data_IF_373765937263
#
_entry.id   IF_373765937263
#
_cell.length_a   1.000
_cell.length_b   1.000
_cell.length_c   1.000
_cell.angle_alpha   90.00
_cell.angle_beta   90.00
_cell.angle_gamma   90.00
#
_symmetry.space_group_name_H-M   'P 1'
#
loop_
_entity.id
_entity.type
_entity.pdbx_description
1 polymer ?
#
# COMPACT_ATOMS: atom_id res chain seq x y z
N UNK A 1 -14.69 -2.41 1.41
CA UNK A 1 -13.91 -1.62 2.84
C UNK A 1 -13.85 -0.21 2.66
N UNK A 2 -13.60 0.85 3.08
CA UNK A 2 -12.87 2.23 3.53
C UNK A 2 -12.00 3.02 4.13
N UNK A 3 -11.34 3.37 3.56
CA UNK A 3 -10.42 4.38 4.21
C UNK A 3 -10.94 5.35 5.50
N UNK A 4 -10.60 5.83 6.44
CA UNK A 4 -11.13 7.02 7.19
C UNK A 4 -10.46 8.24 6.77
N UNK A 5 -11.05 9.24 6.51
CA UNK A 5 -10.30 10.25 6.69
C UNK A 5 -9.26 10.53 7.31
N UNK A 6 -9.04 10.56 8.43
CA UNK A 6 -7.80 10.45 9.41
C UNK A 6 -6.71 9.61 9.05
N UNK A 7 -7.11 8.42 8.82
CA UNK A 7 -5.95 7.57 8.19
C UNK A 7 -4.99 8.02 7.28
N UNK A 8 -3.85 7.88 7.45
CA UNK A 8 -2.61 8.25 6.95
C UNK A 8 -1.56 7.49 7.20
N UNK A 9 -1.86 6.50 7.38
CA UNK A 9 -0.97 5.23 7.53
C UNK A 9 -1.47 3.74 8.39
N UNK A 10 -1.46 2.55 7.41
CA UNK A 10 -1.43 1.39 7.53
C UNK A 10 -0.51 0.50 7.66
N UNK A 11 -0.09 -0.38 8.93
CA UNK A 11 0.93 -1.10 8.32
C UNK A 11 0.57 -2.50 8.89
N UNK A 12 0.58 -3.48 8.34
CA UNK A 12 0.53 -5.25 8.66
C UNK A 12 1.60 -5.23 9.99
N UNK A 13 1.22 -6.25 10.31
CA UNK A 13 2.47 -6.99 11.54
C UNK A 13 1.92 -8.34 11.40
N UNK A 14 3.27 -9.08 11.42
CA UNK A 14 3.39 -10.90 12.00
C UNK A 14 3.29 -11.01 13.60
N UNK A 15 1.85 -11.17 13.30
CA UNK A 15 1.27 -11.97 15.08
C UNK A 15 2.25 -13.12 15.34
N UNK A 16 2.97 -13.45 16.66
CA UNK A 16 3.63 -14.44 16.71
C UNK A 16 2.56 -14.95 17.44
N UNK A 17 2.06 -16.25 17.06
CA UNK A 17 1.04 -17.21 18.08
C UNK A 17 1.54 -18.27 18.45
N UNK A 18 2.89 -18.33 18.31
CA UNK A 18 3.97 -19.44 19.22
C UNK A 18 4.50 -20.48 18.03
N UNK A 19 3.15 -20.88 17.57
CA UNK A 19 3.50 -22.46 16.42
C UNK A 19 3.46 -22.20 15.53
N UNK A 20 3.00 -20.32 15.17
CA UNK A 20 2.73 -19.92 13.64
C UNK A 20 3.05 -18.51 13.66
N UNK A 21 3.31 -17.73 12.70
CA UNK A 21 3.38 -16.18 12.08
C UNK A 21 1.98 -16.43 11.24
N UNK A 22 1.22 -15.60 11.94
CA UNK A 22 -0.15 -14.84 10.96
C UNK A 22 -0.24 -13.53 10.83
N UNK A 23 -0.84 -13.49 9.69
CA UNK A 23 -1.24 -12.07 9.36
C UNK A 23 -2.00 -11.58 10.29
N UNK A 24 -1.66 -9.94 10.67
CA UNK A 24 -2.68 -8.92 11.50
C UNK A 24 -3.92 -8.58 10.91
N UNK A 25 -5.14 -7.91 11.41
CA UNK A 25 -5.71 -7.24 11.26
C UNK A 25 -5.69 -6.47 10.06
N UNK A 26 -4.50 -5.85 10.02
CA UNK A 26 -4.34 -4.63 9.28
C UNK A 26 -3.55 -5.07 7.44
N UNK A 27 -3.23 -6.32 7.90
CA UNK A 27 -2.46 -6.86 6.94
C UNK A 27 -3.76 -7.14 5.73
N UNK A 28 -4.42 -8.18 6.42
CA UNK A 28 -5.83 -8.25 5.69
C UNK A 28 -6.71 -7.24 4.98
N UNK A 29 -6.73 -6.59 5.95
CA UNK A 29 -7.60 -5.21 5.42
C UNK A 29 -6.43 -4.43 3.93
N UNK A 30 -5.47 -3.80 4.20
CA UNK A 30 -4.75 -3.27 3.03
C UNK A 30 -4.75 -4.56 2.12
N UNK A 31 -4.74 -5.87 2.07
CA UNK A 31 -4.58 -6.66 1.15
C UNK A 31 -5.95 -6.48 0.68
N UNK A 32 -7.16 -5.83 0.84
CA UNK A 32 -8.28 -5.55 1.00
C UNK A 32 -8.69 -4.51 -0.05
N UNK A 33 -7.78 -3.35 0.75
CA UNK A 33 -8.01 -2.34 -0.01
C UNK A 33 -7.64 -1.87 -0.99
N UNK A 34 -6.11 -2.41 -1.55
CA UNK A 34 -5.55 -2.39 -2.90
C UNK A 34 -6.54 -3.32 -3.95
N UNK A 35 -6.89 -4.31 -3.27
CA UNK A 35 -7.69 -5.36 -4.32
C UNK A 35 -9.11 -4.53 -4.61
N UNK A 36 -10.00 -4.11 -4.08
CA UNK A 36 -11.27 -3.80 -4.12
C UNK A 36 -11.71 -2.37 -4.30
N UNK A 37 -11.20 -1.46 -3.54
CA UNK A 37 -11.12 -0.32 -2.87
C UNK A 37 -10.39 1.24 -3.88
N UNK A 38 -8.97 0.63 -3.85
CA UNK A 38 -8.05 1.67 -4.07
C UNK A 38 -7.34 1.06 -5.87
N UNK A 39 -7.27 2.59 -6.97
CA UNK A 39 -7.38 2.26 -7.80
C UNK A 39 -5.46 2.06 -8.14
N UNK A 40 -5.08 1.46 -8.87
CA UNK A 40 -3.59 1.39 -9.01
C UNK A 40 -3.50 1.66 -9.91
N UNK A 41 -2.53 2.75 -9.70
CA UNK A 41 -2.15 4.29 -11.24
C UNK A 41 -0.27 3.81 -11.39
N UNK A 42 0.09 3.09 -10.44
CA UNK A 42 1.74 2.69 -11.16
C UNK A 42 2.36 1.97 -10.01
N UNK A 43 3.44 1.17 -10.62
CA UNK A 43 4.44 0.12 -10.07
C UNK A 43 6.00 1.33 -9.95
N UNK A 44 6.61 1.19 -8.83
CA UNK A 44 7.73 1.93 -9.03
C UNK A 44 8.88 1.48 -10.06
N UNK A 45 10.02 2.04 -10.70
CA UNK A 45 11.05 1.55 -10.86
C UNK A 45 11.56 -0.14 -10.69
N UNK A 46 11.75 -0.05 -9.68
CA UNK A 46 12.19 -1.60 -8.92
C UNK A 46 11.31 -2.67 -8.89
N UNK A 47 10.25 -2.25 -9.09
CA UNK A 47 9.02 -3.04 -8.81
C UNK A 47 8.19 -3.38 -8.07
N UNK A 48 8.82 -2.77 -6.63
CA UNK A 48 8.71 -3.11 -5.14
C UNK A 48 7.22 -2.45 -4.85
N UNK A 49 7.05 -1.55 -4.94
CA UNK A 49 6.67 0.30 -4.45
C UNK A 49 5.54 0.28 -5.16
N UNK A 50 4.36 0.36 -5.15
CA UNK A 50 2.87 0.54 -5.84
C UNK A 50 2.68 2.07 -5.37
N UNK A 51 1.98 2.58 -6.39
CA UNK A 51 1.25 3.78 -6.14
C UNK A 51 -0.23 3.66 -6.59
N UNK A 52 -1.01 4.03 -5.11
CA UNK A 52 -2.42 3.67 -5.47
C UNK A 52 -3.44 4.95 -5.18
N UNK A 53 -4.77 5.24 -5.62
CA UNK A 53 -5.23 6.31 -5.45
C UNK A 53 -6.54 5.87 -4.48
N UNK A 54 -6.95 6.60 -3.75
CA UNK A 54 -8.64 6.66 -3.01
C UNK A 54 -9.28 7.20 -3.92
N UNK A 55 -10.29 6.65 -4.77
CA UNK A 55 -11.42 7.19 -5.53
C UNK A 55 -12.43 7.63 -4.59
N UNK A 56 -12.47 7.43 -3.04
CA UNK A 56 -13.10 8.05 -2.22
C UNK A 56 -13.31 9.90 -1.89
N UNK A 57 -11.88 9.64 -1.78
CA UNK A 57 -11.24 11.51 -1.10
C UNK A 57 -9.89 11.82 -2.19
N UNK A 58 -9.43 11.40 -3.06
CA UNK A 58 -8.54 11.13 -4.14
C UNK A 58 -7.41 11.31 -3.55
N UNK A 59 -7.03 11.46 -2.26
CA UNK A 59 -5.31 10.70 -2.03
C UNK A 59 -4.94 9.85 -2.84
N UNK A 60 -3.57 10.04 -2.61
CA UNK A 60 -2.71 9.04 -2.87
C UNK A 60 -2.08 8.04 -1.72
N UNK A 61 -1.70 6.89 -1.86
CA UNK A 61 -1.38 5.74 -1.39
C UNK A 61 -0.40 4.72 -1.96
N UNK A 62 0.92 5.14 -0.68
CA UNK A 62 1.98 4.33 -1.43
C UNK A 62 2.19 2.75 -0.35
N UNK A 63 1.95 1.61 -1.32
CA UNK A 63 1.96 0.40 -0.35
C UNK A 63 3.63 -0.20 -0.97
N UNK A 64 4.05 -0.31 -0.13
CA UNK A 64 5.79 -0.59 0.58
C UNK A 64 6.02 -2.23 0.97
N UNK A 65 6.20 -3.39 0.73
CA UNK A 65 6.48 -4.38 1.39
C UNK A 65 7.55 -4.51 1.75
N UNK A 66 7.20 -4.63 3.31
CA UNK A 66 8.24 -4.71 4.16
C UNK A 66 9.04 -6.26 4.44
N UNK A 67 9.99 -5.93 3.70
CA UNK A 67 11.13 -7.17 3.09
C UNK A 67 10.29 -8.32 1.49
N UNK A 68 10.68 -7.60 0.32
CA UNK A 68 10.32 -8.36 -0.75
C UNK A 68 11.14 -9.86 -0.92
N UNK A 69 11.80 -10.50 0.00
CA UNK A 69 12.35 -11.68 -0.26
C UNK A 69 12.20 -12.94 0.51
N UNK A 70 10.77 -12.44 0.89
CA UNK A 70 10.25 -13.49 1.88
C UNK A 70 9.34 -14.51 1.20
N UNK A 71 8.88 -15.92 1.32
CA UNK A 71 8.09 -16.54 -0.20
C UNK A 71 6.31 -16.17 0.41
N UNK A 72 6.36 -15.51 1.43
CA UNK A 72 4.80 -15.46 1.62
C UNK A 72 4.78 -13.71 1.87
N UNK A 73 5.52 -13.04 0.89
CA UNK A 73 5.28 -11.46 1.46
C UNK A 73 6.18 -11.38 2.57
N UNK A 74 6.43 -10.21 3.43
CA UNK A 74 6.45 -9.38 4.44
C UNK A 74 5.30 -8.53 4.29
N UNK A 75 5.29 -7.85 5.66
CA UNK A 75 4.15 -7.07 6.03
C UNK A 75 3.71 -5.90 5.09
N UNK A 76 3.12 -5.54 4.36
CA UNK A 76 2.69 -4.47 3.81
C UNK A 76 2.37 -2.95 4.52
N UNK A 77 3.52 -2.25 4.26
CA UNK A 77 2.89 -1.17 4.52
C UNK A 77 2.17 -0.09 3.59
N UNK A 78 0.88 0.49 3.82
CA UNK A 78 0.37 1.34 3.15
C UNK A 78 0.11 2.48 3.91
N UNK A 79 0.63 3.86 3.25
CA UNK A 79 1.43 5.08 3.65
C UNK A 79 0.48 6.04 2.55
N UNK A 80 0.17 7.28 2.92
CA UNK A 80 -0.71 8.73 2.32
C UNK A 80 1.08 8.73 2.14
N UNK A 81 0.79 9.06 0.80
CA UNK A 81 2.47 9.85 0.12
C UNK A 81 1.56 11.35 -0.42
N UNK A 82 2.49 12.31 -0.44
CA UNK A 82 2.19 13.96 -0.65
C UNK A 82 2.68 13.36 -2.38
N UNK A 83 1.50 14.26 -3.06
CA UNK A 83 1.13 14.43 -4.21
C UNK A 83 2.05 14.48 -5.45
N UNK A 84 3.06 15.61 -4.69
CA UNK A 84 4.75 16.01 -5.30
C UNK A 84 5.45 15.05 -4.90
N UNK A 85 5.86 14.08 -4.01
CA UNK A 85 6.26 13.06 -3.93
C UNK A 85 5.96 11.98 -4.76
N UNK A 86 4.75 11.65 -4.64
CA UNK A 86 4.17 10.80 -6.04
C UNK A 86 4.18 11.16 -7.13
N UNK A 87 4.33 12.64 -7.56
CA UNK A 87 5.17 12.71 -9.08
C UNK A 87 6.42 12.57 -8.82
N UNK A 88 7.53 12.69 -8.06
CA UNK A 88 8.69 12.31 -7.88
C UNK A 88 9.13 11.14 -8.27
N UNK A 89 8.16 9.97 -7.59
CA UNK A 89 8.70 8.85 -7.36
C UNK A 89 8.08 7.67 -8.39
N UNK A 90 7.03 8.24 -9.36
CA UNK A 90 5.93 7.52 -10.01
C UNK A 90 5.62 8.40 -10.92
N UNK A 91 6.54 8.61 -12.04
CA UNK A 91 6.60 9.96 -12.74
C UNK A 91 5.63 9.08 -14.24
N UNK A 92 5.64 7.97 -14.43
CA UNK A 92 4.97 7.30 -15.59
C UNK A 92 3.47 6.98 -14.90
N UNK A 93 2.67 7.56 -13.56
CA UNK A 93 1.72 7.63 -13.39
C UNK A 93 0.98 9.03 -13.65
N UNK A 94 2.19 9.80 -13.84
CA UNK A 94 1.62 11.16 -14.08
C UNK A 94 1.77 11.54 -15.41
N UNK A 95 2.69 11.08 -16.30
CA UNK A 95 2.54 11.23 -17.84
C UNK A 95 1.42 11.29 -18.57
N UNK A 96 0.38 12.27 -18.47
CA UNK A 96 -0.16 12.10 -19.55
C UNK A 96 -0.37 13.17 -20.29
N UNK A 97 -0.34 13.60 -21.32
CA UNK A 97 -0.23 14.58 -22.49
C UNK A 97 0.73 13.57 -23.82
#
# INVERSE_FOLDING_TARGET
>A
MQLKSDETILQGFWIDLGSAMAEDANWERINRLVAESLEHLATSDNGTDKLYRDPADGRFWELTPVMPGLKNGGPPLLAVIEPERAKEKYPRAFTGA
#
